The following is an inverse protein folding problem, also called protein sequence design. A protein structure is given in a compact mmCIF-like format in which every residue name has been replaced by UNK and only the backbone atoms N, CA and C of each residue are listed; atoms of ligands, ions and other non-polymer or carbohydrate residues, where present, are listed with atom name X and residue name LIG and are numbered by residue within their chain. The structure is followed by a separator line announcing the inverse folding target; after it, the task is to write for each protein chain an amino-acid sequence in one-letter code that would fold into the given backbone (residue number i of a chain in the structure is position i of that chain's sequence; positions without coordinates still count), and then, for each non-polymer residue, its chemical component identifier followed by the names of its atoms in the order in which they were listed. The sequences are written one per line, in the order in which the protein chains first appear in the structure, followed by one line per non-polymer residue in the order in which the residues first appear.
data_IF_703709781058
#
_entry.id   IF_703709781058
#
_cell.length_a   1.000
_cell.length_b   1.000
_cell.length_c   1.000
_cell.angle_alpha   90.00
_cell.angle_beta   90.00
_cell.angle_gamma   90.00
#
_symmetry.space_group_name_H-M   'P 1'
#
loop_
_entity.id
_entity.type
_entity.pdbx_description
1 polymer ?
#
# COMPACT_ATOMS: atom_id res chain seq x y z
N UNK A 1 -8.27 2.26 14.74
CA UNK A 1 -9.22 0.62 14.92
C UNK A 1 -9.85 0.01 13.91
N UNK A 2 -9.50 -0.82 13.66
CA UNK A 2 -10.31 -1.52 11.91
C UNK A 2 -11.59 -1.95 12.54
N UNK A 3 -12.18 -2.15 11.17
CA UNK A 3 -13.37 -2.38 10.96
C UNK A 3 -14.06 -3.61 11.73
N UNK A 4 -12.89 -4.49 12.26
CA UNK A 4 -13.08 -5.28 12.69
C UNK A 4 -12.19 -5.50 14.32
N UNK A 5 -11.94 -3.72 14.75
CA UNK A 5 -11.37 -4.06 16.32
C UNK A 5 -9.77 -4.48 15.83
N UNK A 6 -9.41 -4.45 15.36
CA UNK A 6 -8.01 -4.55 15.07
C UNK A 6 -7.35 -3.23 15.14
N UNK A 7 -5.95 -3.22 15.67
CA UNK A 7 -4.97 -2.00 14.95
C UNK A 7 -4.95 -2.25 13.45
N UNK A 8 -5.12 -1.23 12.50
CA UNK A 8 -4.90 -1.31 11.52
C UNK A 8 -3.58 -1.42 10.59
N UNK A 9 -3.19 -2.45 9.76
CA UNK A 9 -2.14 -2.11 9.31
C UNK A 9 -1.43 -1.12 8.34
N UNK A 10 -0.43 -0.57 8.46
CA UNK A 10 0.21 0.05 7.31
C UNK A 10 1.67 0.44 7.27
N UNK A 11 1.88 0.67 6.62
CA UNK A 11 3.76 1.33 6.35
C UNK A 11 3.40 2.91 5.77
N UNK A 12 4.04 3.56 6.17
CA UNK A 12 4.22 5.21 5.64
C UNK A 12 6.36 5.54 5.39
N UNK A 13 6.09 6.57 5.14
CA UNK A 13 7.64 7.27 5.06
C UNK A 13 8.42 6.57 6.11
N UNK A 14 9.94 6.52 6.21
CA UNK A 14 10.55 6.24 6.96
C UNK A 14 10.88 6.62 8.05
N UNK A 15 10.48 8.30 7.69
CA UNK A 15 11.10 9.39 8.54
C UNK A 15 9.87 9.36 9.55
N UNK A 16 8.60 9.34 9.21
CA UNK A 16 7.59 9.52 9.97
C UNK A 16 7.11 8.37 10.85
N UNK A 17 7.80 7.24 10.24
CA UNK A 17 7.35 5.71 10.86
C UNK A 17 6.95 5.84 12.62
N UNK A 18 8.11 6.29 13.37
CA UNK A 18 8.10 6.56 14.80
C UNK A 18 6.97 6.96 15.42
N UNK A 19 6.26 8.33 14.36
CA UNK A 19 4.73 8.65 14.28
C UNK A 19 3.66 7.68 14.95
N UNK A 20 3.91 6.45 14.36
CA UNK A 20 2.59 5.95 14.15
C UNK A 20 2.90 4.10 14.60
N UNK A 21 3.58 3.69 15.24
CA UNK A 21 4.39 2.46 15.37
C UNK A 21 3.83 2.05 16.88
N UNK A 22 3.29 3.04 17.63
CA UNK A 22 2.43 2.93 18.89
C UNK A 22 1.04 3.04 18.40
N UNK A 23 0.58 3.07 17.18
CA UNK A 23 -0.98 3.04 17.21
C UNK A 23 -1.34 2.53 16.22
N UNK A 24 -0.13 1.93 15.23
CA UNK A 24 -1.30 1.23 14.33
C UNK A 24 0.04 -0.29 14.30
N UNK A 25 -0.73 -0.86 13.60
CA UNK A 25 0.20 -2.49 13.12
C UNK A 25 1.37 -1.96 12.19
N UNK A 26 2.67 -1.45 12.24
CA UNK A 26 3.42 -1.19 11.76
C UNK A 26 4.18 -2.13 10.57
N UNK A 27 3.83 -1.71 9.32
CA UNK A 27 4.40 -2.75 8.25
C UNK A 27 5.92 -1.83 7.74
N UNK A 28 6.84 -2.52 7.19
CA UNK A 28 7.71 -1.93 6.50
C UNK A 28 7.57 -2.81 4.70
N UNK A 29 6.53 -3.00 4.25
CA UNK A 29 5.96 -3.48 3.20
C UNK A 29 6.27 -1.90 2.03
N UNK A 30 6.41 -1.76 0.84
CA UNK A 30 6.50 -0.80 -0.24
C UNK A 30 5.17 -0.46 0.10
N UNK A 31 3.36 -1.29 -0.22
CA UNK A 31 2.38 -1.03 -0.19
C UNK A 31 1.41 -1.68 1.26
N UNK A 32 0.71 -1.46 1.56
CA UNK A 32 0.31 -2.22 2.77
C UNK A 32 -1.55 -1.42 2.18
N UNK A 33 -2.33 -2.80 1.77
CA UNK A 33 -3.69 -2.88 2.07
C UNK A 33 -4.24 -3.90 3.08
N UNK A 34 -5.38 -2.70 4.07
CA UNK A 34 -6.12 -3.34 5.18
C UNK A 34 -7.17 -2.54 4.71
N UNK A 35 -8.23 -3.62 4.18
CA UNK A 35 -9.53 -3.35 4.24
C UNK A 35 -9.99 -2.25 3.68
N UNK A 36 -9.16 -2.18 2.39
CA UNK A 36 -9.18 -0.31 1.57
C UNK A 36 -8.44 0.42 1.59
N UNK A 37 -7.69 0.31 3.03
CA UNK A 37 -6.87 1.68 3.84
C UNK A 37 -5.76 1.05 2.98
N UNK A 38 -5.18 2.09 2.12
CA UNK A 38 -3.92 1.39 0.96
C UNK A 38 -3.11 2.80 1.77
N UNK A 39 -1.58 2.04 1.96
CA UNK A 39 -0.65 3.09 2.40
C UNK A 39 0.19 2.81 1.64
N UNK A 40 1.73 3.77 1.69
CA UNK A 40 2.99 3.40 0.57
C UNK A 40 3.94 4.02 1.30
N UNK A 41 5.15 3.21 1.50
CA UNK A 41 6.54 3.66 1.59
C UNK A 41 6.96 4.63 1.29
N UNK A 42 6.84 5.72 -0.09
CA UNK A 42 7.77 6.90 -0.39
C UNK A 42 7.34 6.85 -2.21
N UNK A 43 7.96 7.95 -2.30
CA UNK A 43 8.20 8.14 -3.99
C UNK A 43 8.57 6.40 -5.08
N UNK A 44 9.67 5.83 -3.79
CA UNK A 44 10.07 4.92 -4.87
C UNK A 44 9.25 3.24 -4.77
N UNK A 45 8.07 3.67 -4.37
CA UNK A 45 6.81 2.61 -4.22
C UNK A 45 5.65 3.42 -4.77
N UNK A 46 5.68 4.59 -5.70
CA UNK A 46 4.96 5.22 -5.80
C UNK A 46 3.74 4.12 -7.25
N UNK A 47 4.01 3.70 -7.62
CA UNK A 47 3.95 2.70 -8.78
C UNK A 47 2.91 1.20 -8.40
N UNK A 48 3.66 0.90 -7.15
CA UNK A 48 2.84 -0.30 -6.92
C UNK A 48 1.59 0.09 -6.32
N UNK A 49 2.34 1.42 -5.45
CA UNK A 49 0.62 1.92 -4.75
C UNK A 49 -0.63 2.31 -5.76
N UNK A 50 -0.17 2.92 -7.17
CA UNK A 50 -1.09 3.10 -8.03
C UNK A 50 -1.86 2.03 -8.71
N UNK A 51 -0.81 1.28 -8.87
CA UNK A 51 -1.65 -0.64 -9.33
C UNK A 51 -2.19 -1.27 -8.32
N UNK A 52 -1.87 -0.91 -6.71
CA UNK A 52 -2.73 -1.68 -5.86
C UNK A 52 -4.48 -0.85 -5.81
N UNK A 53 -4.51 0.62 -6.22
CA UNK A 53 -5.20 1.09 -6.68
C UNK A 53 -6.18 0.35 -7.49
N UNK A 54 -5.94 0.76 -9.02
CA UNK A 54 -6.22 0.39 -9.97
C UNK A 54 -6.77 -1.75 -9.57
N UNK A 55 -5.95 -2.08 -8.67
CA UNK A 55 -6.46 -3.25 -8.44
C UNK A 55 -7.41 -3.60 -7.81
N UNK A 56 -7.65 -2.13 -6.64
CA UNK A 56 -8.84 -2.26 -5.49
C UNK A 56 -9.98 -1.93 -6.46
N UNK A 57 -10.34 -1.19 -7.39
CA UNK A 57 -11.06 -0.37 -7.78
C UNK A 57 -11.76 -1.14 -9.44
N UNK A 58 -11.19 -1.61 -10.28
CA UNK A 58 -11.12 -1.95 -11.94
C UNK A 58 -10.62 -3.56 -11.43
N UNK A 59 -9.96 -4.25 -10.07
CA UNK A 59 -9.53 -5.86 -10.80
C UNK A 59 -8.37 -6.13 -10.72
N UNK A 60 -8.12 -6.87 -10.54
CA UNK A 60 -6.95 -7.84 -10.48
C UNK A 60 -5.88 -7.94 -12.42
N UNK A 61 -7.09 -8.36 -12.83
CA UNK A 61 -6.72 -8.52 -14.51
C UNK A 61 -6.37 -6.99 -15.03
N UNK A 62 -6.93 -5.68 -14.73
CA UNK A 62 -6.83 -4.51 -15.09
C UNK A 62 -5.25 -4.08 -14.54
N UNK A 63 -5.25 -4.61 -13.39
CA UNK A 63 -3.80 -4.11 -12.61
C UNK A 63 -2.65 -5.01 -13.80
N UNK A 64 -2.69 -6.11 -14.04
CA UNK A 64 -1.99 -6.84 -14.72
C UNK A 64 -2.02 -6.62 -16.20
N UNK A 65 -2.79 -6.23 -16.89
CA UNK A 65 -2.53 -5.52 -18.05
C UNK A 65 -1.91 -4.21 -18.47
N UNK A 66 -1.89 -3.37 -17.36
CA UNK A 66 -1.08 -1.77 -17.43
C UNK A 66 0.11 -2.18 -16.93
N UNK A 67 0.65 -2.71 -16.33
CA UNK A 67 1.77 -2.91 -15.67
C UNK A 67 2.87 -3.07 -16.76
N UNK A 68 2.86 -3.93 -17.90
CA UNK A 68 3.67 -4.03 -18.67
C UNK A 68 4.01 -3.16 -19.65
N UNK A 69 3.14 -2.83 -19.82
CA UNK A 69 3.67 -0.83 -20.97
C UNK A 69 4.30 0.30 -20.01
N UNK A 70 4.58 -0.17 -18.92
CA UNK A 70 5.15 0.95 -17.66
C UNK A 70 6.61 0.58 -17.25
N UNK A 71 7.01 -0.83 -18.16
CA UNK A 71 8.26 -1.15 -17.90
C UNK A 71 8.85 -0.71 -16.45
N UNK A 72 8.16 -1.29 -15.07
CA UNK A 72 8.96 -1.69 -14.16
C UNK A 72 9.63 -2.78 -13.98
N UNK A 73 10.93 -2.53 -12.89
CA UNK A 73 11.26 -4.21 -12.24
C UNK A 73 10.39 -5.24 -11.63
N UNK A 74 10.57 -6.00 -12.34
CA UNK A 74 9.62 -7.58 -11.92
C UNK A 74 10.02 -7.56 -10.12
#
# INVERSE_FOLDING_TARGET
IGRNGHRRRITSHPSVAKQLIDTFEYSEDRVVNDDGLITSRGPGSAFEFALEIVKQLMGETRAKEIQPPMMLKD
#
